data_IF_351310245431
#
_entry.id   IF_351310245431
#
_cell.length_a   1.000
_cell.length_b   1.000
_cell.length_c   1.000
_cell.angle_alpha   90.00
_cell.angle_beta   90.00
_cell.angle_gamma   90.00
#
_symmetry.space_group_name_H-M   'P 1'
#
loop_
_entity.id
_entity.type
_entity.pdbx_description
1 polymer ?
#
# COMPACT_ATOMS: atom_id res chain seq x y z
N UNK A 1 -5.79 -11.32 14.70
CA UNK A 1 -7.08 -11.83 13.48
C UNK A 1 -6.92 -10.41 12.99
N UNK A 2 -5.55 -10.32 11.91
CA UNK A 2 -5.73 -8.94 10.82
C UNK A 2 -4.79 -9.64 9.42
N UNK A 3 -4.63 -10.81 8.76
CA UNK A 3 -3.86 -11.66 7.98
C UNK A 3 -4.30 -10.86 6.70
N UNK A 4 -5.57 -10.42 6.41
CA UNK A 4 -6.23 -10.13 5.12
C UNK A 4 -5.86 -8.37 4.47
N UNK A 5 -5.28 -8.03 3.66
CA UNK A 5 -4.78 -6.79 3.86
C UNK A 5 -6.26 -5.43 3.38
N UNK A 6 -6.13 -4.48 2.95
CA UNK A 6 -6.95 -3.88 2.58
C UNK A 6 -7.58 -3.74 1.48
N UNK A 7 -8.86 -4.33 1.11
CA UNK A 7 -9.10 -3.86 -0.77
C UNK A 7 -9.64 -2.41 -0.87
N UNK A 8 -8.97 -2.33 -2.61
CA UNK A 8 -9.11 -0.53 -2.58
C UNK A 8 -10.15 -0.25 -2.70
N UNK A 9 -11.66 -0.90 -2.43
CA UNK A 9 -12.30 0.09 -2.22
C UNK A 9 -12.63 0.36 -1.02
N UNK A 10 -12.10 0.22 0.07
CA UNK A 10 -12.24 0.28 1.69
C UNK A 10 -11.08 1.29 1.63
N UNK A 11 -10.12 1.39 1.25
CA UNK A 11 -8.92 2.23 0.85
C UNK A 11 -9.55 3.76 0.31
N UNK A 12 -9.94 3.46 -0.86
CA UNK A 12 -11.20 4.83 -1.65
C UNK A 12 -12.24 5.36 -0.74
N UNK A 13 -12.88 4.69 -0.11
CA UNK A 13 -13.73 5.44 0.77
C UNK A 13 -13.13 6.03 2.04
N UNK A 14 -12.27 4.93 2.85
CA UNK A 14 -11.63 6.15 3.89
C UNK A 14 -10.77 7.29 3.17
N UNK A 15 -9.92 7.15 2.22
CA UNK A 15 -9.47 8.70 1.56
C UNK A 15 -10.38 9.45 1.10
N UNK A 16 -11.40 9.34 0.76
CA UNK A 16 -12.92 10.46 -0.36
C UNK A 16 -12.06 10.68 -1.30
N UNK A 17 -11.25 9.47 -2.15
CA UNK A 17 -10.81 9.31 -3.20
C UNK A 17 -11.31 8.67 -4.47
N UNK A 18 -11.34 9.37 -6.29
CA UNK A 18 -12.11 8.21 -7.02
C UNK A 18 -10.83 6.71 -6.97
N UNK A 19 -11.85 5.37 -7.53
CA UNK A 19 -10.87 4.35 -7.13
C UNK A 19 -9.77 4.38 -8.43
N UNK A 20 -9.70 5.21 -9.47
CA UNK A 20 -8.67 5.69 -10.52
C UNK A 20 -7.38 6.09 -10.04
N UNK A 21 -7.85 7.04 -9.16
CA UNK A 21 -6.52 7.67 -8.28
C UNK A 21 -5.55 7.24 -7.32
N UNK A 22 -6.55 6.02 -6.14
CA UNK A 22 -5.91 5.27 -5.00
C UNK A 22 -5.57 4.50 -5.89
N UNK A 23 -5.78 4.01 -6.97
CA UNK A 23 -5.53 2.23 -7.77
C UNK A 23 -4.16 3.46 -8.34
N UNK A 24 -3.44 4.17 -8.67
CA UNK A 24 -2.61 4.68 -9.40
C UNK A 24 -1.47 4.98 -8.24
N UNK A 25 -2.01 5.61 -6.94
CA UNK A 25 -1.08 5.78 -6.05
C UNK A 25 -0.63 4.38 -5.64
N UNK A 26 -1.52 3.28 -5.20
CA UNK A 26 -0.96 1.90 -4.43
C UNK A 26 -0.05 1.59 -6.07
N UNK A 27 -0.42 1.65 -7.17
CA UNK A 27 0.62 1.13 -8.05
C UNK A 27 2.08 1.52 -7.89
N UNK A 28 2.19 3.21 -7.53
CA UNK A 28 3.33 4.18 -6.98
C UNK A 28 3.83 3.44 -5.97
N UNK A 29 3.20 3.45 -4.44
CA UNK A 29 3.57 2.53 -3.62
C UNK A 29 4.34 1.03 -3.81
N UNK A 30 3.43 0.18 -4.38
CA UNK A 30 4.10 -1.21 -4.89
C UNK A 30 5.28 -0.89 -6.09
N UNK A 31 5.16 0.00 -6.65
CA UNK A 31 6.58 0.00 -7.45
C UNK A 31 7.68 0.39 -6.41
N UNK A 32 7.55 1.11 -5.36
CA UNK A 32 8.46 1.54 -4.57
C UNK A 32 8.96 0.59 -3.53
N UNK A 33 8.00 -0.12 -3.46
CA UNK A 33 8.63 -1.58 -2.39
C UNK A 33 7.85 -1.04 -1.41
N UNK A 34 7.29 -0.12 -0.89
CA UNK A 34 6.41 -0.01 0.39
C UNK A 34 5.27 -0.67 0.53
N UNK A 35 4.42 -0.81 -0.25
CA UNK A 35 3.09 -1.87 -0.24
C UNK A 35 3.06 -3.27 -1.03
N UNK A 36 2.98 -4.48 0.06
CA UNK A 36 2.23 -5.93 -0.59
C UNK A 36 1.28 -5.62 -1.23
N UNK A 37 0.69 -6.32 -2.81
CA UNK A 37 -0.47 -6.39 -3.20
C UNK A 37 -0.38 -7.72 -3.56
N UNK A 38 -1.56 -8.34 -2.49
CA UNK A 38 -1.81 -9.73 -2.97
C UNK A 38 -3.40 -9.88 -3.71
N UNK A 39 -3.72 -10.62 -4.32
CA UNK A 39 -4.83 -11.26 -5.19
C UNK A 39 -5.25 -12.37 -4.74
N UNK A 40 -6.25 -12.37 -3.89
CA UNK A 40 -7.18 -13.44 -3.35
C UNK A 40 -8.51 -13.27 -3.74
N UNK A 41 -8.98 -13.95 -4.43
CA UNK A 41 -10.35 -14.48 -5.26
C UNK A 41 -10.04 -13.23 -6.52
N UNK A 42 -11.15 -12.66 -6.22
CA UNK A 42 -11.67 -11.15 -7.59
C UNK A 42 -11.35 -10.11 -6.85
N UNK A 43 -10.20 -9.90 -5.95
CA UNK A 43 -9.85 -8.75 -5.46
C UNK A 43 -8.35 -9.02 -4.91
N UNK A 44 -8.07 -7.84 -5.07
CA UNK A 44 -6.53 -7.09 -4.93
C UNK A 44 -6.27 -6.30 -3.95
N UNK A 45 -5.88 -7.34 -2.93
CA UNK A 45 -5.63 -6.56 -1.11
C UNK A 45 -4.14 -6.12 -1.36
N UNK A 46 -3.93 -4.78 -0.75
CA UNK A 46 -3.04 -4.33 -0.38
C UNK A 46 -2.56 -4.28 1.44
N UNK A 47 -1.54 -4.51 1.71
CA UNK A 47 -0.45 -4.65 2.94
C UNK A 47 0.65 -3.90 2.98
N UNK A 48 0.53 -2.85 4.09
CA UNK A 48 1.53 -2.33 4.20
C UNK A 48 3.03 -3.33 4.55
N UNK A 49 4.34 -3.02 3.89
CA UNK A 49 5.03 -3.72 3.98
C UNK A 49 6.16 -2.48 5.28
N UNK A 50 6.10 -3.01 6.81
CA UNK A 50 6.74 -2.38 7.55
C UNK A 50 8.47 -2.62 7.50
N UNK A 51 8.81 -3.97 6.36
CA UNK A 51 10.24 -3.95 6.56
C UNK A 51 10.94 -2.87 5.83
N UNK A 52 10.27 -2.84 4.37
CA UNK A 52 10.94 -1.60 3.93
C UNK A 52 10.19 -0.06 4.03
N UNK A 53 9.20 -0.13 4.96
CA UNK A 53 8.92 1.63 5.33
C UNK A 53 10.28 1.53 5.93
N UNK A 54 10.79 1.02 7.05
CA UNK A 54 11.70 0.78 8.24
C UNK A 54 12.89 1.01 7.04
N UNK A 55 13.23 0.35 6.74
CA UNK A 55 14.68 1.07 5.71
C UNK A 55 14.21 2.10 4.86
N UNK A 56 13.10 2.54 4.41
CA UNK A 56 13.22 3.77 3.80
C UNK A 56 12.75 5.12 5.29
N UNK A 57 12.59 4.67 6.11
CA UNK A 57 13.05 5.32 7.70
C UNK A 57 14.42 5.65 7.87
N UNK A 58 14.74 4.73 7.77
CA UNK A 58 16.19 4.78 8.07
C UNK A 58 16.97 5.65 7.06
N UNK A 59 16.70 4.98 5.40
CA UNK A 59 17.89 5.99 4.53
C UNK A 59 17.63 7.25 4.80
N UNK A 60 16.29 7.99 4.97
CA UNK A 60 16.11 9.10 5.42
C UNK A 60 16.36 9.59 6.52
N UNK A 61 16.74 9.24 7.16
CA UNK A 61 17.47 9.75 8.73
C UNK A 61 18.84 9.43 8.74
N UNK A 62 19.61 9.00 7.77
CA UNK A 62 20.69 8.90 7.33
C UNK A 62 21.37 9.92 6.61
N UNK A 63 20.50 10.47 5.50
CA UNK A 63 20.86 11.21 4.77
C UNK A 63 20.03 12.64 4.23
N UNK A 64 19.98 13.30 5.87
CA UNK A 64 19.43 14.14 6.17
C UNK A 64 19.97 14.78 7.45
#
# INVERSE_FOLDING_TARGET
>A
MNTIGVCVSQITDKLKMTQSTASQYLTILLRAGLIKAERIGKYTYYKRDEEAIGKLADFLKTEI
#
